data_IF_807195232715
#
_entry.id   IF_807195232715
#
_cell.length_a   1.000
_cell.length_b   1.000
_cell.length_c   1.000
_cell.angle_alpha   90.00
_cell.angle_beta   90.00
_cell.angle_gamma   90.00
#
_symmetry.space_group_name_H-M   'P 1'
#
loop_
_entity.id
_entity.type
_entity.pdbx_description
1 polymer ?
#
# COMPACT_ATOMS: atom_id res chain seq x y z
N UNK A 1 -18.10 2.69 -25.97
CA UNK A 1 -17.11 2.54 -26.03
C UNK A 1 -16.34 1.47 -25.56
N UNK A 2 -15.25 1.45 -26.51
CA UNK A 2 -14.67 0.49 -25.93
C UNK A 2 -13.81 0.19 -24.27
N UNK A 3 -13.46 -0.55 -23.54
CA UNK A 3 -12.65 -0.41 -22.49
C UNK A 3 -11.49 -0.12 -22.25
N UNK A 4 -10.84 0.14 -22.79
CA UNK A 4 -9.09 0.13 -23.09
C UNK A 4 -9.75 2.14 -23.28
N UNK A 5 -10.59 2.47 -24.40
CA UNK A 5 -10.61 3.77 -24.41
C UNK A 5 -10.61 4.50 -23.39
N UNK A 6 -12.01 3.96 -22.44
CA UNK A 6 -12.67 4.32 -21.44
C UNK A 6 -11.56 4.49 -19.77
N UNK A 7 -10.29 3.17 -20.11
CA UNK A 7 -9.30 3.12 -19.17
C UNK A 7 -8.06 4.09 -19.76
N UNK A 8 -8.18 4.61 -20.94
CA UNK A 8 -6.75 6.09 -21.55
C UNK A 8 -8.20 7.09 -20.82
N UNK A 9 -9.15 7.09 -20.78
CA UNK A 9 -10.17 8.70 -20.74
C UNK A 9 -10.15 8.76 -19.32
N UNK A 10 -9.91 7.90 -18.32
CA UNK A 10 -10.10 7.88 -16.64
C UNK A 10 -8.75 7.94 -16.51
N UNK A 11 -7.57 7.40 -17.09
CA UNK A 11 -5.95 7.70 -16.40
C UNK A 11 -5.76 9.55 -17.05
N UNK A 12 -6.28 10.01 -17.90
CA UNK A 12 -5.90 11.09 -18.84
C UNK A 12 -6.68 12.45 -17.71
N UNK A 13 -8.23 12.05 -17.27
CA UNK A 13 -8.92 12.53 -15.93
C UNK A 13 -7.66 12.69 -15.10
N UNK A 14 -7.88 11.24 -14.28
CA UNK A 14 -6.41 11.63 -13.40
C UNK A 14 -4.72 12.53 -13.50
N UNK A 15 -4.46 12.40 -14.67
CA UNK A 15 -3.34 13.51 -15.09
C UNK A 15 -3.65 14.99 -14.98
N UNK A 16 -5.13 15.37 -15.77
CA UNK A 16 -5.89 16.53 -15.48
C UNK A 16 -5.87 17.04 -13.81
N UNK A 17 -6.19 15.86 -12.61
CA UNK A 17 -6.19 16.82 -11.60
C UNK A 17 -5.11 16.29 -10.96
N UNK A 18 -3.97 16.28 -11.24
CA UNK A 18 -2.91 15.90 -10.87
C UNK A 18 -1.96 14.24 -10.13
N UNK A 19 -3.20 13.48 -10.51
CA UNK A 19 -2.78 12.59 -10.23
C UNK A 19 -1.99 11.41 -10.74
N UNK A 20 -1.01 10.97 -10.16
CA UNK A 20 -0.12 9.90 -11.14
C UNK A 20 -0.95 8.71 -11.24
N UNK A 21 -1.51 8.34 -12.51
CA UNK A 21 -1.88 6.48 -12.10
C UNK A 21 -0.05 5.69 -12.14
N UNK A 22 -0.12 4.90 -11.38
CA UNK A 22 0.98 4.05 -11.30
C UNK A 22 0.96 2.06 -11.12
N UNK A 23 1.28 1.44 -12.82
CA UNK A 23 0.96 -0.01 -12.55
C UNK A 23 1.96 -0.08 -11.80
N UNK A 24 1.66 -1.50 -10.77
CA UNK A 24 2.36 -1.79 -9.74
C UNK A 24 1.90 -3.52 -9.22
N UNK A 25 2.74 -4.33 -9.32
CA UNK A 25 2.61 -6.26 -9.52
C UNK A 25 2.54 -5.68 -8.07
N UNK A 26 1.02 -6.43 -7.28
CA UNK A 26 0.71 -6.97 -6.22
C UNK A 26 1.18 -8.21 -6.18
N UNK A 27 1.80 -8.42 -4.81
CA UNK A 27 1.82 -10.01 -4.46
C UNK A 27 0.55 -10.31 -4.25
N UNK A 28 0.23 -11.89 -4.55
CA UNK A 28 -1.40 -12.22 -5.12
C UNK A 28 -1.10 -13.46 -3.39
N UNK A 29 0.00 -13.63 -2.97
CA UNK A 29 -0.35 -14.12 -1.75
C UNK A 29 -0.41 -13.37 -0.36
N UNK A 30 -0.01 -11.90 -0.77
CA UNK A 30 -0.24 -10.84 0.46
C UNK A 30 -1.24 -10.34 0.97
N UNK A 31 -2.43 -10.10 -0.20
CA UNK A 31 -4.03 -9.49 -0.25
C UNK A 31 -4.59 -10.21 0.04
N UNK A 32 -5.58 -10.59 0.91
CA UNK A 32 -6.35 -11.59 1.31
C UNK A 32 -7.76 -11.05 0.05
N UNK A 33 -8.17 -12.31 -0.56
CA UNK A 33 -8.87 -11.85 -1.95
C UNK A 33 -10.06 -11.21 -1.67
N UNK A 34 -10.44 -10.39 -0.80
CA UNK A 34 -11.70 -9.47 -0.60
C UNK A 34 -10.90 -7.98 -0.21
N UNK A 35 -9.90 -8.11 -0.60
CA UNK A 35 -9.31 -6.57 -0.89
C UNK A 35 -9.28 -5.98 -2.09
N UNK A 36 -9.64 -5.16 -2.48
CA UNK A 36 -9.14 -4.48 -3.94
C UNK A 36 -7.70 -4.09 -4.09
N UNK A 37 -7.06 -4.59 -5.10
CA UNK A 37 -5.51 -4.42 -5.58
C UNK A 37 -5.08 -3.40 -6.37
N UNK A 38 -5.18 -2.50 -5.31
CA UNK A 38 -5.01 -0.46 -5.54
C UNK A 38 -5.76 0.43 -5.17
N UNK A 39 -5.75 1.54 -5.69
CA UNK A 39 -6.52 2.76 -5.06
C UNK A 39 -5.28 3.58 -4.95
N UNK A 40 -6.61 5.01 -4.19
CA UNK A 40 -6.17 6.70 -4.19
C UNK A 40 -4.93 6.34 -2.80
N UNK A 41 -3.76 6.47 -2.94
CA UNK A 41 -2.64 6.89 -2.34
C UNK A 41 -1.92 8.24 -1.48
N UNK A 42 -1.44 8.38 -0.53
CA UNK A 42 -0.57 9.91 -0.56
C UNK A 42 0.50 9.56 -0.25
N UNK A 43 1.45 9.69 -1.38
CA UNK A 43 3.06 9.47 -1.35
C UNK A 43 3.94 11.05 -1.41
N UNK A 44 4.38 11.24 -0.03
CA UNK A 44 5.71 12.01 0.23
C UNK A 44 4.20 13.57 -0.13
N UNK A 45 2.80 13.58 0.33
CA UNK A 45 2.30 14.50 0.15
C UNK A 45 1.74 14.77 -1.39
N UNK A 46 1.86 13.51 -2.00
CA UNK A 46 1.29 13.76 -3.31
C UNK A 46 0.61 12.60 -3.43
N UNK A 47 -0.97 12.89 -4.59
CA UNK A 47 -1.88 12.25 -4.83
C UNK A 47 -1.43 11.07 -5.62
N UNK A 48 -1.84 9.53 -5.37
CA UNK A 48 -1.06 8.76 -6.53
C UNK A 48 -2.13 7.48 -6.44
N UNK A 49 -2.57 7.24 -7.94
CA UNK A 49 -3.56 6.14 -7.98
C UNK A 49 -2.38 4.68 -8.20
N UNK A 50 -2.43 3.57 -7.34
CA UNK A 50 -1.71 2.31 -8.16
C UNK A 50 -2.73 1.50 -8.48
N UNK A 51 -2.61 1.17 -9.35
CA UNK A 51 -3.31 -0.08 -10.34
C UNK A 51 -2.22 -1.20 -10.45
N UNK A 52 -2.94 -2.50 -10.07
CA UNK A 52 -2.47 -3.54 -9.96
C UNK A 52 -2.69 -4.38 -11.95
N UNK A 53 -0.96 -4.60 -12.21
CA UNK A 53 -1.01 -4.83 -13.38
C UNK A 53 -1.18 -5.69 -13.80
N UNK A 54 -1.36 -6.84 -12.87
CA UNK A 54 -1.90 -8.37 -12.97
C UNK A 54 -3.36 -8.78 -12.71
N UNK A 55 -4.41 -7.35 -12.74
CA UNK A 55 -5.48 -7.05 -12.99
C UNK A 55 -6.37 -7.31 -14.00
N UNK A 56 -7.53 -7.63 -14.34
CA UNK A 56 -8.24 -7.56 -15.36
C UNK A 56 -8.73 -6.32 -15.80
N UNK A 57 -8.94 -5.81 -17.32
CA UNK A 57 -8.85 -4.44 -17.67
C UNK A 57 -10.21 -3.71 -16.87
N UNK A 58 -11.40 -4.61 -16.42
CA UNK A 58 -12.71 -4.61 -15.90
C UNK A 58 -12.01 -3.70 -14.41
N UNK A 59 -11.35 -4.97 -13.53
CA UNK A 59 -10.84 -4.21 -12.63
C UNK A 59 -9.59 -3.25 -12.15
N UNK A 60 -8.99 -2.92 -13.51
CA UNK A 60 -8.17 -1.66 -13.41
C UNK A 60 -8.86 -0.63 -13.48
N UNK A 61 -10.06 -0.50 -14.34
CA UNK A 61 -10.95 0.74 -14.48
C UNK A 61 -12.12 0.96 -13.21
N UNK A 62 -12.19 -0.29 -12.77
CA UNK A 62 -12.84 -0.18 -11.43
C UNK A 62 -12.06 0.82 -10.45
N UNK A 63 -10.98 0.49 -10.29
CA UNK A 63 -9.98 0.55 -9.07
C UNK A 63 -9.65 2.44 -9.74
N UNK A 64 -9.31 2.79 -10.87
CA UNK A 64 -9.37 4.05 -11.18
C UNK A 64 -10.17 5.03 -10.55
N UNK A 65 -11.50 4.71 -11.43
CA UNK A 65 -12.76 4.92 -11.16
C UNK A 65 -13.06 5.39 -9.52
N UNK A 66 -12.82 4.42 -8.97
CA UNK A 66 -13.07 4.46 -7.22
C UNK A 66 -12.30 5.33 -6.88
N UNK A 67 -10.92 5.47 -6.88
CA UNK A 67 -10.15 6.41 -6.73
C UNK A 67 -10.33 7.86 -7.42
N UNK A 68 -10.94 8.17 -8.60
CA UNK A 68 -11.22 9.19 -9.08
C UNK A 68 -12.68 9.57 -8.37
N UNK A 69 -13.63 8.81 -7.61
CA UNK A 69 -14.78 9.54 -7.41
C UNK A 69 -14.36 9.93 -6.09
N UNK A 70 -13.37 10.00 -5.09
CA UNK A 70 -13.28 10.67 -3.97
C UNK A 70 -12.20 11.88 -4.26
N UNK A 71 -12.05 12.27 -5.48
CA UNK A 71 -11.28 13.68 -5.87
C UNK A 71 -12.52 13.91 -6.23
N UNK A 72 -12.39 15.67 -5.74
CA UNK A 72 -13.29 16.59 -6.79
C UNK A 72 -13.05 17.32 -8.08
N UNK A 73 -14.00 16.66 -8.95
CA UNK A 73 -13.81 16.64 -10.36
C UNK A 73 -15.16 17.58 -11.13
N UNK A 74 -15.47 18.30 -9.62
CA UNK A 74 -16.82 19.06 -10.69
C UNK A 74 -16.44 20.49 -11.40
N UNK A 75 -15.24 21.18 -11.47
CA UNK A 75 -14.31 21.76 -12.43
C UNK A 75 -13.96 21.50 -13.60
N UNK A 76 -14.18 20.02 -13.49
CA UNK A 76 -13.55 19.22 -15.09
C UNK A 76 -14.94 18.83 -15.97
N UNK A 77 -14.47 19.50 -17.20
CA UNK A 77 -15.35 18.78 -18.47
C UNK A 77 -15.22 17.52 -18.41
N UNK A 78 -16.17 16.20 -18.19
CA UNK A 78 -16.23 14.55 -18.34
C UNK A 78 -16.40 14.27 -19.30
N UNK A 79 -16.66 13.34 -20.51
CA UNK A 79 -17.70 12.61 -20.90
C UNK A 79 -18.67 12.17 -20.53
N UNK A 80 -19.77 11.66 -20.44
CA UNK A 80 -20.86 11.61 -19.65
C UNK A 80 -20.31 9.87 -19.51
N UNK A 81 -20.32 9.15 -20.08
CA UNK A 81 -19.86 8.05 -19.88
C UNK A 81 -18.52 7.99 -18.83
N UNK A 82 -17.77 8.70 -18.49
CA UNK A 82 -16.48 8.74 -17.95
C UNK A 82 -17.23 9.04 -16.19
N UNK A 83 -18.23 10.09 -16.20
CA UNK A 83 -18.63 10.48 -14.80
C UNK A 83 -19.75 9.66 -14.36
N UNK A 84 -20.35 8.45 -15.63
CA UNK A 84 -21.23 7.60 -15.37
C UNK A 84 -20.01 6.90 -14.76
N UNK A 85 -19.30 6.18 -14.99
CA UNK A 85 -18.80 4.74 -14.44
C UNK A 85 -18.16 5.34 -13.11
N UNK A 86 -17.31 6.72 -12.79
CA UNK A 86 -16.94 7.15 -11.59
C UNK A 86 -18.07 7.16 -10.85
N UNK A 87 -19.07 7.37 -10.87
CA UNK A 87 -20.49 7.51 -9.91
C UNK A 87 -20.79 6.50 -9.42
N UNK A 88 -20.93 5.10 -10.45
CA UNK A 88 -20.77 3.63 -10.31
C UNK A 88 -19.92 2.93 -9.18
N UNK A 89 -18.70 3.43 -9.04
CA UNK A 89 -17.93 2.75 -8.52
C UNK A 89 -17.45 4.06 -7.20
N UNK A 90 -18.21 4.88 -6.37
CA UNK A 90 -18.19 5.94 -5.13
C UNK A 90 -18.46 4.96 -4.28
N UNK A 91 -19.38 3.69 -4.23
CA UNK A 91 -19.87 2.82 -3.60
C UNK A 91 -18.62 2.13 -2.79
N UNK A 92 -17.52 1.76 -3.47
CA UNK A 92 -16.65 0.84 -3.09
C UNK A 92 -15.08 1.94 -2.72
N UNK A 93 -14.96 3.06 -3.15
CA UNK A 93 -14.37 3.92 -2.21
C UNK A 93 -14.58 4.39 -0.94
N UNK A 94 -15.82 4.63 -0.92
CA UNK A 94 -16.23 5.01 0.54
C UNK A 94 -16.11 3.60 1.89
N UNK A 95 -16.10 2.51 1.15
CA UNK A 95 -16.41 1.52 1.63
C UNK A 95 -15.04 1.26 2.65
N UNK A 96 -14.14 1.22 1.49
CA UNK A 96 -12.53 1.25 1.94
C UNK A 96 -11.80 1.60 2.62
N UNK A 97 -12.32 3.48 2.94
CA UNK A 97 -12.08 4.13 3.44
C UNK A 97 -12.98 3.90 5.33
N UNK A 98 -13.90 3.34 5.35
CA UNK A 98 -14.67 3.00 6.30
C UNK A 98 -13.89 2.74 6.65
N UNK A 99 -13.27 1.20 5.66
CA UNK A 99 -12.98 -0.36 6.64
C UNK A 99 -11.19 0.25 7.08
N UNK A 100 -10.55 1.28 6.24
CA UNK A 100 -9.18 1.51 6.85
C UNK A 100 -9.29 2.53 7.92
N UNK A 101 -10.26 3.29 8.11
CA UNK A 101 -10.50 3.82 9.37
C UNK A 101 -11.19 2.78 10.54
N UNK A 102 -11.85 2.27 10.34
CA UNK A 102 -12.44 0.88 11.42
C UNK A 102 -11.17 0.10 11.80
N UNK A 103 -10.27 -0.02 11.42
CA UNK A 103 -9.12 -1.08 11.72
C UNK A 103 -8.55 -0.13 12.68
N UNK A 104 -8.41 -0.68 14.24
CA UNK A 104 -7.27 0.09 15.11
C UNK A 104 -5.91 -0.05 14.53
N UNK A 105 -5.20 0.84 13.95
CA UNK A 105 -3.98 0.58 14.20
C UNK A 105 -3.21 0.80 15.34
N UNK A 106 -3.08 -0.65 16.14
CA UNK A 106 -2.57 -1.24 16.73
C UNK A 106 -0.94 -0.85 16.63
N UNK A 107 -0.12 -0.50 17.72
CA UNK A 107 1.48 0.14 17.12
C UNK A 107 1.93 -1.46 16.83
N UNK A 108 2.10 -2.14 15.79
CA UNK A 108 3.26 -3.49 15.69
C UNK A 108 4.46 -3.01 16.66
N UNK A 109 4.98 -3.96 17.49
CA UNK A 109 6.34 -4.06 17.88
C UNK A 109 6.97 -3.88 16.74
N UNK A 110 8.24 -3.17 16.58
CA UNK A 110 9.16 -3.19 15.82
C UNK A 110 10.09 -4.53 16.15
N UNK A 111 10.40 -5.89 15.19
CA UNK A 111 11.36 -6.88 15.64
C UNK A 111 12.27 -6.53 16.46
N UNK A 112 12.95 -7.23 17.16
CA UNK A 112 13.99 -6.94 18.17
C UNK A 112 15.23 -6.95 17.09
N UNK A 113 15.96 -5.99 17.14
CA UNK A 113 17.13 -5.79 16.19
C UNK A 113 18.10 -6.72 16.85
N UNK A 114 18.24 -7.74 16.57
CA UNK A 114 19.67 -8.74 17.25
C UNK A 114 20.69 -8.02 17.47
N UNK A 115 21.72 -7.22 18.21
CA UNK A 115 22.97 -6.87 18.59
C UNK A 115 24.02 -7.82 18.66
N UNK A 116 24.13 -7.55 17.29
CA UNK A 116 25.97 -8.67 17.31
C UNK A 116 26.86 -8.69 17.94
N UNK A 117 26.67 -9.23 19.01
CA UNK A 117 27.60 -9.40 20.06
C UNK A 117 28.81 -9.47 19.36
N UNK A 118 29.94 -8.39 19.79
CA UNK A 118 31.28 -8.40 19.17
C UNK A 118 32.17 -9.03 20.53
N UNK A 119 32.36 -10.03 20.17
CA UNK A 119 33.83 -10.64 21.10
C UNK A 119 34.54 -10.11 22.27
N UNK A 120 34.60 -10.30 23.04
CA UNK A 120 36.14 -9.95 23.78
C UNK A 120 36.53 -11.03 24.34
N UNK A 121 37.90 -11.41 23.50
CA UNK A 121 38.84 -12.75 24.12
C UNK A 121 40.02 -11.78 24.28
N UNK A 122 40.38 -11.92 25.74
CA UNK A 122 41.23 -11.24 26.67
C UNK A 122 41.33 -11.80 27.99
N UNK A 123 42.62 -12.64 28.31
CA UNK A 123 42.61 -13.43 29.31
C UNK A 123 42.85 -12.63 30.51
N UNK A 124 43.29 -13.44 31.47
CA UNK A 124 43.55 -13.26 32.96
C UNK A 124 44.67 -14.27 33.61
N UNK A 125 45.63 -14.90 33.77
CA UNK A 125 46.55 -15.58 35.00
C UNK A 125 46.06 -15.23 35.94
N UNK A 126 46.79 -16.13 36.48
CA UNK A 126 46.81 -16.32 38.56
C UNK A 126 46.63 -17.37 39.09
N UNK A 127 46.94 -18.42 40.04
CA UNK A 127 48.16 -17.91 40.35
C UNK A 127 48.50 -19.09 41.82
N UNK A 128 49.10 -19.79 41.94
CA UNK A 128 49.62 -20.68 42.76
C UNK A 128 48.83 -20.18 44.23
N UNK A 129 48.62 -21.85 45.04
CA UNK A 129 49.32 -22.08 46.47
C UNK A 129 48.58 -22.99 47.75
N UNK A 130 48.71 -23.51 48.04
CA UNK A 130 48.69 -23.95 49.31
C UNK A 130 47.51 -25.47 49.08
N UNK A 131 47.95 -26.25 49.28
CA UNK A 131 48.00 -27.12 51.10
C UNK A 131 47.07 -27.09 51.59
N UNK A 132 46.08 -28.35 51.96
CA UNK A 132 46.75 -29.42 52.99
C UNK A 132 45.73 -30.07 52.81
N UNK A 133 45.88 -32.01 53.02
CA UNK A 133 45.06 -32.74 53.89
C UNK A 133 45.12 -33.44 55.19
N UNK A 134 44.90 -34.63 55.68
CA UNK A 134 44.60 -35.68 54.81
C UNK A 134 43.42 -35.91 55.42
N UNK A 135 42.75 -37.36 55.31
CA UNK A 135 41.74 -38.03 56.36
C UNK A 135 41.65 -39.33 54.91
#
# INVERSE_FOLDING_TARGET
>A
MELSRLFDELTRTAARTGIKVRMEHFDPNLSDMRRPRGGLCTLRGRQVILVDAGAALPDRIATVAAALSQVDLEALFLPPIVRATIGAHAVQGSAARRQAAAAPRAPQPLPPVRARHRGDDDGQEGGRGGREGPG
#
